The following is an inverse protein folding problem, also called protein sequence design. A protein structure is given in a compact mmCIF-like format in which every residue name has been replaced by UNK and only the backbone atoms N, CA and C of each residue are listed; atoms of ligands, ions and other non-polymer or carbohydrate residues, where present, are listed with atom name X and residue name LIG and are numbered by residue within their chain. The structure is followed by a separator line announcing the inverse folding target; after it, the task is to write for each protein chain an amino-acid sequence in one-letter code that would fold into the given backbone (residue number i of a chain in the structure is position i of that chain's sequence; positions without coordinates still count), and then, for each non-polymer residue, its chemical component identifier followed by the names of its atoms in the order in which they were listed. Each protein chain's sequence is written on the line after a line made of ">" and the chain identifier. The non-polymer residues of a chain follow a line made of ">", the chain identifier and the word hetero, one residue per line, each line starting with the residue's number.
data_IF_811337693686
#
_entry.id   IF_811337693686
#
_cell.length_a   1.000
_cell.length_b   1.000
_cell.length_c   1.000
_cell.angle_alpha   90.00
_cell.angle_beta   90.00
_cell.angle_gamma   90.00
#
_symmetry.space_group_name_H-M   'P 1'
#
loop_
_entity.id
_entity.type
_entity.pdbx_description
1 polymer ?
#
# COMPACT_ATOMS: atom_id res chain seq x y z
N UNK A 1 -7.95 11.29 -20.79
CA UNK A 1 -7.51 10.83 -19.81
C UNK A 1 -9.02 10.31 -19.32
N UNK A 2 -8.09 9.62 -18.44
CA UNK A 2 -10.03 9.26 -17.45
C UNK A 2 -9.33 9.52 -15.77
N UNK A 3 -10.20 10.53 -15.29
CA UNK A 3 -10.38 10.50 -13.82
C UNK A 3 -11.60 9.78 -12.82
N UNK A 4 -10.98 8.92 -11.71
CA UNK A 4 -11.36 7.88 -11.24
C UNK A 4 -11.51 9.12 -9.68
N UNK A 5 -12.57 8.64 -9.04
CA UNK A 5 -12.57 8.91 -7.95
C UNK A 5 -13.15 7.67 -6.96
N UNK A 6 -12.98 6.92 -6.31
CA UNK A 6 -14.15 5.89 -5.48
C UNK A 6 -13.93 6.10 -3.95
N UNK A 7 -14.84 6.17 -3.49
CA UNK A 7 -15.28 6.11 -1.97
C UNK A 7 -16.52 5.21 -1.41
N UNK A 8 -16.38 4.98 0.08
CA UNK A 8 -17.33 4.83 0.37
C UNK A 8 -18.24 5.53 1.81
N UNK A 9 -19.44 5.13 2.61
CA UNK A 9 -19.58 6.04 3.57
C UNK A 9 -19.07 5.59 4.44
N UNK A 10 -18.02 4.40 5.08
CA UNK A 10 -17.44 3.72 6.17
C UNK A 10 -16.96 5.02 7.09
N UNK A 11 -16.18 6.37 6.57
CA UNK A 11 -15.45 7.22 7.33
C UNK A 11 -16.48 8.70 6.94
N UNK A 12 -17.37 8.51 5.98
CA UNK A 12 -17.81 9.91 5.86
C UNK A 12 -18.75 9.87 4.85
N UNK A 13 -19.53 9.97 5.72
CA UNK A 13 -21.50 10.16 5.10
C UNK A 13 -21.65 10.89 4.02
N UNK A 14 -20.63 11.99 3.38
CA UNK A 14 -20.87 12.72 2.24
C UNK A 14 -19.61 12.56 1.28
N UNK A 15 -19.74 11.10 1.06
CA UNK A 15 -18.99 10.42 0.19
C UNK A 15 -19.43 10.57 -1.11
N UNK A 16 -20.49 10.81 -1.64
CA UNK A 16 -20.93 11.56 -3.22
C UNK A 16 -20.28 12.56 -3.15
N UNK A 17 -20.33 13.41 -2.21
CA UNK A 17 -19.96 14.78 -2.47
C UNK A 17 -18.51 15.08 -2.97
N UNK A 18 -17.88 14.36 -1.60
CA UNK A 18 -16.68 14.45 -2.18
C UNK A 18 -15.67 13.63 -2.92
N UNK A 19 -16.29 12.58 -3.63
CA UNK A 19 -16.10 12.18 -4.77
C UNK A 19 -16.25 12.92 -6.17
N UNK A 20 -17.40 13.39 -5.90
CA UNK A 20 -17.73 14.59 -7.13
C UNK A 20 -16.73 15.49 -6.75
N UNK A 21 -16.56 16.43 -5.95
CA UNK A 21 -15.65 17.51 -5.70
C UNK A 21 -14.07 16.97 -6.13
N UNK A 22 -13.28 15.53 -6.04
CA UNK A 22 -12.44 15.26 -5.92
C UNK A 22 -11.96 14.92 -7.69
N UNK A 23 -12.93 14.81 -8.46
CA UNK A 23 -13.32 14.08 -9.86
C UNK A 23 -13.01 15.98 -10.42
N UNK A 24 -14.04 16.62 -9.67
CA UNK A 24 -14.00 18.11 -10.42
C UNK A 24 -12.92 18.83 -10.12
N UNK A 25 -11.99 18.67 -9.16
CA UNK A 25 -10.96 19.60 -8.50
C UNK A 25 -9.56 18.61 -9.29
N UNK A 26 -9.81 17.24 -10.02
CA UNK A 26 -8.35 16.72 -10.52
C UNK A 26 -8.81 17.32 -12.21
N UNK A 27 -9.82 17.34 -12.65
CA UNK A 27 -10.03 17.52 -14.06
C UNK A 27 -10.27 19.32 -14.37
N UNK A 28 -9.75 20.10 -13.44
CA UNK A 28 -9.63 21.40 -13.46
C UNK A 28 -7.92 21.72 -13.97
N UNK A 29 -7.15 20.49 -13.99
CA UNK A 29 -6.35 20.18 -14.24
C UNK A 29 -5.44 19.52 -15.39
N UNK A 30 -4.17 19.97 -16.29
CA UNK A 30 -3.68 19.42 -17.22
C UNK A 30 -3.34 18.02 -16.37
N UNK A 31 -3.01 16.91 -17.71
CA UNK A 31 -2.25 15.89 -16.97
C UNK A 31 -0.49 16.20 -16.80
N UNK A 32 0.04 17.45 -17.54
CA UNK A 32 1.23 17.08 -16.94
C UNK A 32 1.21 18.10 -15.56
N UNK A 33 0.48 18.94 -15.06
CA UNK A 33 0.28 19.40 -13.82
C UNK A 33 -0.19 18.19 -12.78
N UNK A 34 -1.01 17.05 -13.04
CA UNK A 34 -1.14 16.46 -12.07
C UNK A 34 0.05 15.35 -12.42
N UNK A 35 0.57 15.27 -13.02
CA UNK A 35 2.02 14.56 -13.15
C UNK A 35 3.03 15.20 -12.35
N UNK A 36 3.62 16.18 -12.51
CA UNK A 36 4.67 16.79 -11.67
C UNK A 36 4.31 16.65 -10.53
N UNK A 37 2.93 17.23 -9.55
CA UNK A 37 2.97 16.63 -8.45
C UNK A 37 2.66 15.89 -7.76
N UNK A 38 2.02 14.53 -8.98
CA UNK A 38 2.33 13.14 -8.03
C UNK A 38 4.20 12.87 -8.18
N UNK A 39 4.90 13.19 -9.10
CA UNK A 39 6.11 12.83 -9.05
C UNK A 39 7.01 13.73 -7.91
N UNK A 40 6.30 15.11 -7.67
CA UNK A 40 6.92 15.93 -6.26
C UNK A 40 6.55 15.47 -5.13
N UNK A 41 5.16 14.65 -5.08
CA UNK A 41 5.05 13.78 -3.43
C UNK A 41 5.05 12.67 -3.49
N UNK A 42 5.83 12.03 -4.58
CA UNK A 42 6.12 10.72 -4.54
C UNK A 42 7.85 10.55 -3.95
N UNK A 43 8.51 11.21 -4.64
CA UNK A 43 9.90 11.43 -4.73
C UNK A 43 9.46 12.32 -3.16
N UNK A 44 9.22 12.59 -2.63
CA UNK A 44 9.00 12.82 -1.32
C UNK A 44 9.90 11.87 0.02
N UNK A 45 9.39 10.56 -0.31
CA UNK A 45 9.16 9.30 0.34
C UNK A 45 10.33 8.54 -0.55
N UNK A 46 10.37 8.17 -1.96
CA UNK A 46 11.12 7.76 -2.66
C UNK A 46 12.33 7.79 -2.69
N UNK A 47 13.09 8.47 -2.77
CA UNK A 47 14.65 9.09 -3.01
C UNK A 47 14.93 9.51 -1.75
N UNK A 48 14.59 9.08 -0.13
CA UNK A 48 14.77 8.75 0.85
C UNK A 48 15.82 7.83 1.03
N UNK A 49 15.82 6.73 0.01
CA UNK A 49 16.51 5.47 0.24
C UNK A 49 17.34 4.93 -1.12
N UNK A 50 17.94 4.56 -1.50
CA UNK A 50 18.67 4.14 -2.58
C UNK A 50 19.27 2.65 -1.89
N UNK A 51 19.64 2.07 -2.81
CA UNK A 51 20.49 0.38 -2.98
C UNK A 51 21.21 0.57 -4.12
N UNK A 52 22.71 0.09 -4.25
CA UNK A 52 23.77 -0.32 -5.12
C UNK A 52 24.17 -1.47 -4.67
N UNK A 53 24.24 -2.05 -5.68
CA UNK A 53 25.03 -3.45 -5.55
C UNK A 53 26.24 -3.47 -6.73
N UNK A 54 26.85 -2.78 -6.91
CA UNK A 54 27.76 -2.52 -8.15
C UNK A 54 27.00 -2.19 -9.28
N UNK A 55 27.63 -2.38 -10.57
CA UNK A 55 27.18 -1.80 -11.81
C UNK A 55 26.16 -3.10 -11.92
N UNK A 56 24.92 -2.58 -12.41
CA UNK A 56 23.78 -3.42 -13.48
C UNK A 56 23.82 -3.52 -14.96
N UNK A 57 24.64 -4.50 -15.14
CA UNK A 57 24.69 -5.15 -16.47
C UNK A 57 23.33 -5.03 -17.40
N UNK A 58 22.49 -5.74 -17.02
CA UNK A 58 21.36 -6.38 -17.55
C UNK A 58 20.42 -4.91 -17.54
N UNK A 59 20.40 -3.81 -16.79
CA UNK A 59 19.72 -2.50 -17.04
C UNK A 59 18.79 -2.04 -18.54
N UNK A 60 19.46 -2.55 -19.17
CA UNK A 60 18.75 -2.31 -20.64
C UNK A 60 17.82 -3.07 -20.89
N UNK A 61 17.68 -4.46 -20.37
CA UNK A 61 17.37 -5.64 -20.33
C UNK A 61 15.86 -5.69 -19.92
N UNK A 62 14.59 -6.25 -20.54
CA UNK A 62 13.35 -6.12 -19.85
C UNK A 62 13.03 -7.11 -18.65
N UNK A 63 12.79 -6.71 -17.85
CA UNK A 63 12.25 -7.33 -16.63
C UNK A 63 12.40 -8.67 -16.42
N UNK A 64 11.14 -9.24 -17.56
CA UNK A 64 10.50 -10.71 -17.62
C UNK A 64 12.17 -11.49 -18.26
N UNK A 65 12.64 -10.77 -19.01
CA UNK A 65 13.99 -11.54 -19.72
C UNK A 65 15.32 -11.54 -18.37
N UNK A 66 15.31 -10.63 -17.64
CA UNK A 66 15.85 -10.90 -16.52
C UNK A 66 15.48 -11.39 -15.40
N UNK A 67 14.54 -11.98 -15.09
CA UNK A 67 13.81 -12.87 -14.25
C UNK A 67 13.82 -14.52 -14.22
N UNK A 68 13.87 -14.40 -15.92
CA UNK A 68 13.91 -15.56 -16.57
C UNK A 68 15.55 -16.20 -16.53
N UNK A 69 16.57 -15.66 -16.61
CA UNK A 69 17.98 -15.56 -16.80
C UNK A 69 18.49 -15.63 -15.41
N UNK A 70 17.40 -15.11 -13.94
CA UNK A 70 17.91 -15.62 -12.45
C UNK A 70 17.06 -17.06 -12.49
N UNK A 71 16.08 -17.30 -12.92
CA UNK A 71 15.41 -18.46 -13.02
C UNK A 71 16.16 -19.93 -13.58
N UNK A 72 17.54 -19.56 -14.51
CA UNK A 72 18.21 -19.89 -15.21
C UNK A 72 19.62 -20.01 -14.15
N UNK A 73 19.57 -19.97 -13.31
CA UNK A 73 20.47 -19.36 -11.74
C UNK A 73 22.21 -18.31 -12.82
N UNK A 74 21.58 -17.61 -13.17
CA UNK A 74 22.30 -16.21 -13.25
C UNK A 74 22.37 -15.50 -12.02
N UNK A 75 23.12 -14.56 -11.48
CA UNK A 75 22.99 -13.83 -10.84
C UNK A 75 22.91 -11.78 -11.29
N UNK A 76 21.77 -11.40 -10.41
CA UNK A 76 21.32 -9.72 -11.35
C UNK A 76 21.50 -9.43 -9.71
N UNK A 77 22.11 -8.91 -9.37
CA UNK A 77 22.13 -7.94 -8.42
C UNK A 77 21.68 -6.26 -8.56
N UNK A 78 21.47 -5.96 -10.04
CA UNK A 78 20.40 -5.31 -10.50
C UNK A 78 18.98 -5.31 -10.35
N UNK A 79 18.32 -6.74 -10.07
CA UNK A 79 17.19 -6.87 -10.39
C UNK A 79 16.82 -6.80 -8.65
N UNK A 80 17.99 -7.41 -7.58
CA UNK A 80 17.67 -7.34 -6.54
C UNK A 80 17.41 -6.18 -5.85
N UNK A 81 18.37 -4.73 -6.38
CA UNK A 81 17.83 -3.56 -5.91
C UNK A 81 16.50 -2.83 -6.16
N UNK A 82 16.17 -2.97 -7.45
CA UNK A 82 14.91 -2.90 -8.37
C UNK A 82 13.60 -3.60 -7.72
N UNK A 83 14.28 -4.84 -7.08
CA UNK A 83 12.88 -5.51 -6.23
C UNK A 83 12.67 -4.71 -4.79
N UNK A 84 14.12 -4.46 -4.05
CA UNK A 84 13.41 -3.59 -3.24
C UNK A 84 12.94 -2.25 -3.07
N UNK A 85 13.20 -1.54 -3.87
CA UNK A 85 12.53 -0.33 -4.28
C UNK A 85 11.13 -0.56 -4.99
N UNK A 86 11.27 -1.46 -5.53
CA UNK A 86 9.63 -1.97 -6.20
C UNK A 86 8.49 -2.31 -4.59
N UNK A 87 9.30 -2.97 -3.72
CA UNK A 87 8.51 -3.09 -2.53
C UNK A 87 8.30 -1.88 -1.80
N UNK A 88 8.96 -0.83 -1.24
CA UNK A 88 8.87 0.21 -1.10
C UNK A 88 8.09 1.48 -1.93
N UNK A 89 7.78 0.97 -3.36
CA UNK A 89 6.59 1.41 -4.17
C UNK A 89 5.18 1.24 -4.08
N UNK A 90 5.92 -0.13 -3.97
CA UNK A 90 4.00 -0.64 -3.49
C UNK A 90 3.39 -0.57 -1.66
N UNK A 91 4.49 0.11 -1.25
CA UNK A 91 4.29 0.68 -0.03
C UNK A 91 3.53 2.20 0.32
N UNK A 92 4.34 2.72 -0.59
CA UNK A 92 4.00 4.25 -0.83
C UNK A 92 2.66 4.37 -1.81
N UNK A 93 2.33 3.67 -2.31
CA UNK A 93 0.93 3.63 -3.40
C UNK A 93 -0.01 3.27 -2.57
N UNK A 94 0.58 2.46 -1.99
CA UNK A 94 -0.99 1.64 -0.51
C UNK A 94 -1.52 2.41 0.39
N UNK A 95 -0.15 2.91 0.55
CA UNK A 95 -0.49 3.63 2.58
C UNK A 95 0.39 5.06 2.27
N UNK A 96 -0.84 5.71 2.52
CA UNK A 96 0.17 7.10 2.92
C UNK A 96 -0.81 7.48 4.48
N UNK A 97 0.21 8.90 5.44
CA UNK A 97 -0.63 9.39 6.08
C UNK A 97 -2.18 9.56 5.81
N UNK A 98 -2.78 9.84 5.18
CA UNK A 98 -4.04 10.39 4.64
C UNK A 98 -5.13 9.19 4.34
N UNK A 99 -4.23 8.09 4.00
CA UNK A 99 -5.00 7.20 3.61
C UNK A 99 -5.83 6.91 4.34
N UNK A 100 -7.44 6.27 4.09
CA UNK A 100 -8.61 6.16 5.07
C UNK A 100 -8.26 4.62 5.95
N UNK A 101 -7.69 3.54 5.55
CA UNK A 101 -7.72 1.95 5.80
C UNK A 101 -5.84 2.15 5.68
N UNK A 102 -5.66 1.00 6.14
CA UNK A 102 -3.94 0.10 5.83
C UNK A 102 -4.56 -0.60 4.59
N UNK A 103 -3.43 -1.13 4.14
CA UNK A 103 -3.21 -2.03 2.92
C UNK A 103 -4.22 -2.93 3.36
N UNK A 104 -4.26 -3.40 3.10
CA UNK A 104 -5.54 -4.89 2.85
C UNK A 104 -4.98 -6.49 1.84
N UNK A 105 -5.02 -7.15 2.35
CA UNK A 105 -4.05 -8.63 2.21
C UNK A 105 -3.63 -8.68 0.59
N UNK A 106 -3.76 -8.08 -0.20
CA UNK A 106 -3.37 -8.01 -1.51
C UNK A 106 -2.50 -6.49 -2.11
N UNK A 107 -2.93 -5.70 -1.15
CA UNK A 107 -3.15 -4.70 -1.78
C UNK A 107 -3.64 -4.21 -2.40
N UNK A 108 -3.79 -3.03 -3.58
CA UNK A 108 -4.47 -2.55 -4.40
C UNK A 108 -4.05 -3.47 -6.28
N UNK A 109 -3.00 -4.33 -6.12
CA UNK A 109 -2.38 -4.71 -7.40
C UNK A 109 -2.45 -6.22 -7.01
N UNK A 110 -3.75 -5.91 -8.44
CA UNK A 110 -4.17 -7.83 -8.37
C UNK A 110 -4.98 -7.43 -9.94
N UNK A 111 -5.12 -8.55 -10.66
CA UNK A 111 -5.37 -9.01 -11.54
C UNK A 111 -7.28 -9.46 -11.56
N UNK A 112 -7.91 -8.75 -10.83
CA UNK A 112 -8.96 -9.36 -10.42
C UNK A 112 -9.67 -10.53 -9.75
N UNK A 113 -8.37 -11.64 -9.69
CA UNK A 113 -8.47 -12.83 -8.95
C UNK A 113 -8.84 -12.61 -7.42
N UNK A 114 -8.53 -11.67 -7.19
CA UNK A 114 -8.42 -11.58 -5.42
C UNK A 114 -10.47 -11.60 -4.58
N UNK A 115 -10.99 -10.91 -6.01
CA UNK A 115 -11.97 -10.77 -6.11
C UNK A 115 -13.15 -12.28 -6.12
N UNK A 116 -12.36 -13.17 -6.70
CA UNK A 116 -13.07 -14.41 -6.79
C UNK A 116 -12.32 -15.66 -5.61
N UNK A 117 -11.15 -15.25 -4.89
CA UNK A 117 -11.15 -16.01 -3.67
C UNK A 117 -11.86 -16.04 -2.48
N UNK A 118 -11.70 -16.93 -1.54
CA UNK A 118 -12.70 -17.10 -0.50
C UNK A 118 -12.12 -16.09 0.77
N UNK A 119 -10.90 -15.24 0.85
CA UNK A 119 -10.90 -14.26 1.88
C UNK A 119 -11.63 -13.06 1.30
N UNK A 120 -11.66 -13.04 -0.49
CA UNK A 120 -12.42 -11.37 -0.90
C UNK A 120 -11.07 -10.36 -0.66
N UNK A 121 -9.92 -10.31 -0.23
CA UNK A 121 -8.81 -9.34 0.37
C UNK A 121 -9.22 -8.55 1.43
N UNK A 122 -9.82 -9.31 2.43
CA UNK A 122 -9.65 -9.15 3.83
C UNK A 122 -8.79 -7.92 4.52
N UNK A 123 -8.75 -8.37 5.68
CA UNK A 123 -7.65 -7.66 6.40
C UNK A 123 -7.60 -9.10 7.70
N UNK A 124 -6.89 -9.70 6.99
CA UNK A 124 -5.98 -11.28 8.18
C UNK A 124 -4.90 -10.69 9.35
N UNK A 125 -5.76 -10.69 10.20
CA UNK A 125 -4.55 -10.17 11.68
C UNK A 125 -3.68 -10.95 12.11
N UNK A 126 -3.90 -12.47 11.78
CA UNK A 126 -2.52 -13.53 12.16
C UNK A 126 -1.68 -13.21 11.00
N UNK A 127 -0.91 -12.46 10.93
CA UNK A 127 0.33 -12.47 10.44
C UNK A 127 0.08 -11.43 8.68
N UNK A 128 -0.62 -11.78 8.54
CA UNK A 128 -0.83 -11.27 6.83
C UNK A 128 -0.70 -9.33 7.06
N UNK A 129 -1.23 -8.69 7.73
CA UNK A 129 -1.72 -7.55 7.95
C UNK A 129 -0.14 -6.83 8.39
N UNK A 130 0.58 -7.37 9.46
CA UNK A 130 1.84 -7.08 10.21
C UNK A 130 2.94 -7.11 8.78
N UNK A 131 2.85 -8.58 8.03
CA UNK A 131 3.73 -8.47 7.12
C UNK A 131 3.71 -7.07 6.19
N UNK A 132 2.98 -6.78 5.81
CA UNK A 132 2.72 -5.62 4.75
C UNK A 132 3.49 -4.23 5.12
N UNK A 133 3.81 -4.51 6.89
CA UNK A 133 3.98 -2.89 6.98
C UNK A 133 5.55 -3.52 7.59
N UNK A 134 5.88 -4.79 8.01
CA UNK A 134 7.44 -4.98 8.12
C UNK A 134 8.48 -4.35 7.28
N UNK A 135 8.28 -3.94 6.27
CA UNK A 135 9.20 -3.13 5.48
C UNK A 135 8.97 -1.74 5.64
N UNK A 136 8.09 -1.23 6.36
CA UNK A 136 7.75 0.36 6.22
C UNK A 136 9.10 1.42 7.06
N UNK A 137 9.53 0.63 8.21
CA UNK A 137 10.51 1.35 9.24
C UNK A 137 12.01 1.11 8.78
N UNK A 138 12.13 -0.04 7.90
CA UNK A 138 13.81 -0.33 8.04
C UNK A 138 13.79 0.53 6.12
N UNK A 139 12.32 0.38 5.70
CA UNK A 139 12.70 1.15 4.26
C UNK A 139 12.30 2.98 4.31
N UNK A 140 12.49 3.10 5.60
CA UNK A 140 12.47 5.05 5.66
C UNK A 140 11.15 5.24 5.13
N UNK A 141 9.72 4.66 6.07
CA UNK A 141 8.78 5.09 5.27
C UNK A 141 7.77 4.77 6.44
N UNK A 142 7.99 5.11 7.53
CA UNK A 142 7.41 5.05 8.79
C UNK A 142 6.19 5.61 9.29
N UNK A 143 6.02 7.16 8.20
CA UNK A 143 4.97 7.19 7.82
C UNK A 143 3.47 6.54 7.08
N UNK A 144 4.19 5.66 6.64
CA UNK A 144 3.42 5.11 5.80
C UNK A 144 2.64 3.91 7.16
N UNK A 145 2.74 3.82 8.42
CA UNK A 145 2.53 3.19 9.59
C UNK A 145 1.07 3.54 9.74
N UNK A 146 1.16 5.20 9.46
CA UNK A 146 0.24 5.87 10.25
C UNK A 146 -1.47 5.28 10.26
N UNK A 147 -2.08 4.89 8.71
CA UNK A 147 -3.23 4.14 8.40
C UNK A 147 -3.53 2.80 8.91
N UNK A 148 -2.36 1.70 9.38
CA UNK A 148 -2.76 0.65 10.35
C UNK A 148 -2.67 1.32 12.02
N UNK A 149 -2.05 2.36 12.06
CA UNK A 149 -2.21 2.90 13.80
C UNK A 149 -3.54 3.24 14.06
N UNK A 150 -4.11 3.88 13.24
CA UNK A 150 -5.66 4.23 12.68
C UNK A 150 -6.29 3.04 12.91
N UNK A 151 -6.41 1.83 12.29
CA UNK A 151 -7.32 0.98 12.36
C UNK A 151 -7.21 0.10 13.53
N UNK A 152 -6.08 -0.12 14.31
CA UNK A 152 -5.75 -0.44 16.02
C UNK A 152 -6.59 -0.33 16.74
N UNK A 153 -6.84 1.48 16.37
CA UNK A 153 -7.25 2.00 17.31
C UNK A 153 -8.62 1.84 17.22
N UNK A 154 -9.43 1.78 16.40
CA UNK A 154 -10.36 1.37 15.80
C UNK A 154 -10.78 -0.11 16.14
N UNK A 155 -10.20 -1.35 15.86
CA UNK A 155 -10.06 -2.69 16.45
C UNK A 155 -10.05 -2.40 18.10
N UNK A 156 -9.37 -1.85 18.51
CA UNK A 156 -9.51 -1.73 19.79
C UNK A 156 -10.61 -1.46 20.47
N UNK A 157 -11.60 -0.28 19.89
CA UNK A 157 -12.86 -0.29 20.67
C UNK A 157 -14.07 -0.99 20.28
N UNK A 158 -13.72 -1.32 19.20
CA UNK A 158 -14.81 -2.50 18.88
C UNK A 158 -14.77 -3.72 19.70
N UNK A 159 -13.24 -4.36 19.74
CA UNK A 159 -13.17 -5.78 20.37
C UNK A 159 -12.96 -5.64 21.70
N UNK A 160 -12.85 -4.15 22.35
CA UNK A 160 -13.29 -4.41 24.14
C UNK A 160 -14.97 -4.99 24.24
N UNK A 161 -15.60 -5.06 23.26
CA UNK A 161 -17.02 -5.49 23.78
C UNK A 161 -16.81 -7.11 23.60
N UNK A 162 -15.88 -7.28 22.70
CA UNK A 162 -15.76 -8.88 22.76
C UNK A 162 -15.25 -9.53 23.67
N UNK A 163 -14.20 -8.47 24.05
CA UNK A 163 -13.24 -9.05 25.36
C UNK A 163 -14.34 -9.10 26.68
N UNK A 164 -15.12 -8.50 26.48
CA UNK A 164 -16.32 -8.31 28.15
C UNK A 164 -17.28 -9.83 27.98
N UNK A 165 -17.67 -9.73 26.81
CA UNK A 165 -18.86 -10.67 26.71
C UNK A 165 -18.47 -12.16 26.34
N UNK A 166 -17.30 -11.97 25.46
CA UNK A 166 -17.30 -13.46 25.21
C UNK A 166 -16.25 -14.22 26.06
N UNK A 167 -15.12 -13.03 26.73
CA UNK A 167 -14.01 -13.57 27.32
C UNK A 167 -13.85 -13.42 29.06
N UNK A 168 -14.98 -12.51 29.43
CA UNK A 168 -15.11 -11.99 30.56
C UNK A 168 -14.28 -11.10 31.12
N UNK A 169 -13.50 -10.69 30.31
CA UNK A 169 -12.52 -9.67 30.96
C UNK A 169 -12.15 -8.49 29.97
N UNK A 170 -11.09 -7.84 30.61
CA UNK A 170 -11.13 -6.78 30.45
C UNK A 170 -9.94 -6.18 29.17
N UNK A 171 -9.85 -4.70 28.39
CA UNK A 171 -8.85 -4.97 27.61
C UNK A 171 -9.71 -5.04 25.89
N UNK A 172 -9.04 -5.71 25.32
CA UNK A 172 -9.62 -5.72 23.69
C UNK A 172 -9.06 -7.28 23.20
N UNK A 173 -10.17 -7.38 21.53
CA UNK A 173 -9.30 -8.80 21.30
C UNK A 173 -9.96 -8.81 19.66
N UNK A 174 -9.82 -9.34 18.63
CA UNK A 174 -9.77 -9.58 17.49
C UNK A 174 -9.16 -10.37 17.10
N UNK A 175 -10.24 -11.02 15.98
CA UNK A 175 -10.03 -12.32 15.38
C UNK A 175 -9.58 -12.23 13.62
#
# INVERSE_FOLDING_TARGET
>A
TLIVDVRTDYKSPDYKTLCADGVKKAAAKSYDELKQAHIKDYNTLYNRVSIHFGQDANRALPTDVRWKQVKEGKTDTGLDALFFQYGRYLTIASSRENSPLPIALQGFFNDNKACNMGWTNDYHLDINTEQNYWAANVGNLAECNAPLFTYIKDLAHHGAKTAEVVYGCKGWTAH
#
